data_IF_416537479931
#
_entry.id   IF_416537479931
#
_cell.length_a   1.000
_cell.length_b   1.000
_cell.length_c   1.000
_cell.angle_alpha   90.00
_cell.angle_beta   90.00
_cell.angle_gamma   90.00
#
_symmetry.space_group_name_H-M   'P 1'
#
loop_
_entity.id
_entity.type
_entity.pdbx_description
1 polymer ?
#
# COMPACT_ATOMS: atom_id res chain seq x y z
N UNK A 1 -7.02 -36.88 -2.27
CA UNK A 1 -5.93 -36.23 -3.05
C UNK A 1 -6.88 -35.23 -2.77
N UNK A 2 -6.96 -33.96 -2.13
CA UNK A 2 -8.12 -33.63 -1.65
C UNK A 2 -7.54 -31.79 -1.33
N UNK A 3 -7.41 -30.97 -2.81
CA UNK A 3 -7.21 -30.01 -2.40
C UNK A 3 -7.67 -28.50 -1.96
N UNK A 4 -6.74 -28.60 -1.12
CA UNK A 4 -7.30 -27.22 0.36
C UNK A 4 -7.88 -25.89 -0.78
N UNK A 5 -8.95 -25.72 -1.01
CA UNK A 5 -9.17 -24.12 -1.15
C UNK A 5 -8.47 -22.66 -0.48
N UNK A 6 -7.85 -22.48 -2.09
CA UNK A 6 -7.16 -21.14 -1.70
C UNK A 6 -8.07 -19.80 -1.07
N UNK A 7 -7.97 -19.48 0.34
CA UNK A 7 -8.57 -18.76 0.90
C UNK A 7 -7.96 -17.39 0.56
N UNK A 8 -8.57 -16.69 -0.02
CA UNK A 8 -8.88 -15.82 -0.42
C UNK A 8 -9.38 -14.32 0.11
N UNK A 9 -8.51 -13.99 0.79
CA UNK A 9 -8.75 -12.96 1.41
C UNK A 9 -9.53 -11.95 1.15
N UNK A 10 -11.18 -11.70 0.90
CA UNK A 10 -11.89 -10.53 0.10
C UNK A 10 -11.05 -9.66 0.79
N UNK A 11 -10.18 -9.09 0.36
CA UNK A 11 -10.24 -7.51 0.70
C UNK A 11 -11.31 -6.42 0.58
N UNK A 12 -11.78 -6.40 2.04
CA UNK A 12 -12.74 -5.37 2.36
C UNK A 12 -12.90 -4.04 1.38
N UNK A 13 -13.89 -4.01 0.94
CA UNK A 13 -13.84 -2.64 0.09
C UNK A 13 -14.08 -1.28 0.94
N UNK A 14 -13.11 -0.85 0.74
CA UNK A 14 -13.31 0.25 1.67
C UNK A 14 -14.59 1.25 1.39
N UNK A 15 -15.45 1.74 2.65
CA UNK A 15 -16.48 2.33 2.66
C UNK A 15 -16.57 3.50 1.92
N UNK A 16 -17.45 3.63 1.00
CA UNK A 16 -17.19 4.70 -0.06
C UNK A 16 -18.11 5.47 0.05
N UNK A 17 -18.18 7.34 -0.68
CA UNK A 17 -19.15 8.28 -0.60
C UNK A 17 -19.32 8.20 -2.00
N UNK A 18 -20.97 7.92 -2.74
CA UNK A 18 -21.19 8.73 -4.21
C UNK A 18 -20.70 10.03 -3.74
N UNK A 19 -20.68 10.72 -5.24
CA UNK A 19 -20.15 12.10 -5.17
C UNK A 19 -21.03 12.70 -4.83
N UNK A 20 -22.76 12.54 -5.47
CA UNK A 20 -23.64 13.31 -4.58
C UNK A 20 -23.35 13.50 -3.13
N UNK A 21 -23.46 12.55 -2.56
CA UNK A 21 -23.48 12.07 -0.82
C UNK A 21 -21.84 13.33 -0.51
N UNK A 22 -20.63 12.70 -0.93
CA UNK A 22 -19.82 13.25 -0.53
C UNK A 22 -19.89 15.47 -0.74
N UNK A 23 -20.82 15.83 -1.99
CA UNK A 23 -21.17 17.08 -1.84
C UNK A 23 -21.92 17.33 -0.87
N UNK A 24 -22.87 16.83 -0.65
CA UNK A 24 -23.85 17.51 0.16
C UNK A 24 -23.31 17.14 2.13
N UNK A 25 -22.53 16.22 2.00
CA UNK A 25 -21.73 16.10 3.28
C UNK A 25 -20.38 15.77 3.52
N UNK A 26 -19.70 17.28 2.93
CA UNK A 26 -18.85 17.32 2.15
C UNK A 26 -17.72 18.05 4.12
N UNK A 27 -18.22 18.57 4.70
CA UNK A 27 -17.59 18.78 6.26
C UNK A 27 -17.52 17.59 6.76
N UNK A 28 -18.54 16.48 6.87
CA UNK A 28 -18.15 15.00 7.23
C UNK A 28 -16.83 14.34 6.84
N UNK A 29 -17.00 14.39 5.39
CA UNK A 29 -15.71 14.19 4.59
C UNK A 29 -14.70 14.32 4.91
N UNK A 30 -14.57 15.88 5.49
CA UNK A 30 -13.16 16.33 5.17
C UNK A 30 -12.46 15.94 6.98
N UNK A 31 -13.36 16.20 7.56
CA UNK A 31 -13.46 16.03 9.45
C UNK A 31 -13.14 14.31 9.35
N UNK A 32 -13.60 13.13 8.86
CA UNK A 32 -13.58 11.88 8.58
C UNK A 32 -11.68 11.54 8.08
N UNK A 33 -11.62 12.27 6.92
CA UNK A 33 -10.33 12.28 6.39
C UNK A 33 -9.38 12.52 7.21
N UNK A 34 -9.60 13.22 8.24
CA UNK A 34 -8.63 13.37 9.36
C UNK A 34 -8.36 12.63 10.28
N UNK A 35 -9.28 12.24 10.83
CA UNK A 35 -9.73 11.55 12.26
C UNK A 35 -9.62 9.71 12.14
N UNK A 36 -10.21 9.45 10.46
CA UNK A 36 -10.53 8.26 10.72
C UNK A 36 -9.46 7.86 9.20
N UNK A 37 -9.16 8.26 8.90
CA UNK A 37 -8.10 8.41 7.56
C UNK A 37 -9.15 8.20 6.18
N UNK A 38 -8.59 8.20 5.02
CA UNK A 38 -8.75 7.99 3.68
C UNK A 38 -9.81 7.86 3.56
N UNK A 39 -10.53 8.74 3.02
CA UNK A 39 -12.31 8.66 2.80
C UNK A 39 -12.51 8.33 1.01
N UNK A 40 -13.08 7.78 0.49
CA UNK A 40 -13.24 7.04 -1.06
C UNK A 40 -14.20 7.72 -1.56
N UNK A 41 -14.91 8.71 -2.74
CA UNK A 41 -15.71 9.09 -3.36
C UNK A 41 -15.84 8.68 -4.47
N UNK A 42 -17.05 8.09 -5.06
CA UNK A 42 -17.17 7.50 -6.46
C UNK A 42 -18.06 8.39 -6.98
N UNK A 43 -17.86 8.31 -8.42
CA UNK A 43 -18.76 8.53 -9.17
C UNK A 43 -19.42 7.57 -9.94
N UNK A 44 -20.35 7.39 -10.41
CA UNK A 44 -21.50 5.70 -10.48
C UNK A 44 -21.04 4.57 -10.17
N UNK A 45 -20.45 4.68 -9.27
CA UNK A 45 -19.32 3.28 -7.99
C UNK A 45 -18.51 3.23 -8.87
N UNK A 46 -17.58 3.43 -10.08
CA UNK A 46 -16.67 3.14 -11.18
C UNK A 46 -15.87 3.71 -10.84
N UNK A 47 -15.87 5.86 -11.84
CA UNK A 47 -15.18 6.51 -11.11
C UNK A 47 -14.43 6.60 -9.64
N UNK A 48 -13.20 6.34 -9.42
CA UNK A 48 -12.91 6.69 -7.76
C UNK A 48 -12.02 7.75 -7.35
N UNK A 49 -12.13 9.09 -6.68
CA UNK A 49 -11.13 9.73 -6.12
C UNK A 49 -11.09 9.29 -4.22
N UNK A 50 -9.62 9.59 -4.00
CA UNK A 50 -9.36 9.59 -2.49
C UNK A 50 -9.01 10.73 -1.92
N UNK A 51 -9.40 11.07 -0.66
CA UNK A 51 -9.93 12.48 0.05
C UNK A 51 -8.26 11.97 1.74
N UNK A 52 -7.61 12.79 1.10
CA UNK A 52 -6.26 12.40 2.29
C UNK A 52 -5.96 13.37 2.72
N UNK A 53 -5.45 13.91 3.96
CA UNK A 53 -4.89 15.07 4.85
C UNK A 53 -3.66 15.40 4.01
N UNK A 54 -3.67 16.94 3.56
CA UNK A 54 -2.56 17.42 2.73
C UNK A 54 -0.97 16.97 2.78
N UNK A 55 -1.19 16.89 3.95
CA UNK A 55 0.42 16.41 5.02
C UNK A 55 0.45 14.75 4.59
N UNK A 56 -0.54 14.39 4.53
CA UNK A 56 -0.12 13.00 4.31
C UNK A 56 0.22 12.86 2.87
N UNK A 57 -0.87 13.22 1.60
CA UNK A 57 -0.24 13.28 0.47
C UNK A 57 1.25 13.98 0.03
N UNK A 58 1.23 15.45 0.85
CA UNK A 58 2.41 15.93 0.45
C UNK A 58 3.67 14.77 0.98
N UNK A 59 3.67 13.85 2.24
CA UNK A 59 4.69 12.85 2.39
C UNK A 59 4.98 11.61 1.70
N UNK A 60 4.09 10.95 0.94
CA UNK A 60 3.98 10.23 0.15
C UNK A 60 4.40 11.09 -1.07
N UNK A 61 3.93 11.84 -1.93
CA UNK A 61 4.60 12.86 -2.81
C UNK A 61 5.75 13.48 -2.72
N UNK A 62 6.82 13.59 -1.73
CA UNK A 62 7.84 14.23 -1.35
C UNK A 62 8.66 13.44 -2.18
N UNK A 63 9.74 14.48 -2.82
CA UNK A 63 11.04 13.54 -3.13
C UNK A 63 12.23 12.70 -2.42
N UNK A 64 11.35 11.56 -2.93
CA UNK A 64 12.81 10.72 -1.63
C UNK A 64 14.07 11.32 -2.11
N UNK A 65 14.47 11.57 -1.33
CA UNK A 65 16.46 11.34 -1.52
C UNK A 65 16.72 9.98 -2.13
N UNK A 66 16.97 10.31 -3.34
CA UNK A 66 17.29 8.88 -4.13
C UNK A 66 19.10 8.99 -4.06
N UNK A 67 19.19 7.95 -3.28
CA UNK A 67 20.87 7.85 -3.17
C UNK A 67 21.56 7.24 -4.26
N UNK A 68 22.63 7.99 -4.08
CA UNK A 68 23.71 7.74 -5.32
C UNK A 68 24.05 6.50 -5.41
N UNK A 69 24.18 5.79 -5.11
CA UNK A 69 24.05 4.46 -5.48
C UNK A 69 23.50 3.32 -4.25
N UNK A 70 23.39 1.99 -5.24
CA UNK A 70 22.62 0.76 -4.10
C UNK A 70 23.53 1.13 -2.57
N UNK A 71 24.71 0.90 -2.53
CA UNK A 71 25.62 1.03 -1.31
C UNK A 71 24.78 2.00 -0.40
N UNK A 72 24.70 2.69 -0.88
CA UNK A 72 24.25 3.95 0.19
C UNK A 72 22.95 3.88 0.73
N UNK A 73 21.97 3.28 -0.31
CA UNK A 73 20.84 2.82 0.03
C UNK A 73 20.60 1.73 0.72
N UNK A 74 21.54 0.83 1.09
CA UNK A 74 21.51 -0.19 2.53
C UNK A 74 22.06 0.30 3.34
N UNK A 75 23.17 1.39 3.59
CA UNK A 75 23.04 2.05 4.73
C UNK A 75 22.21 3.19 5.07
N UNK A 76 21.45 3.62 4.26
CA UNK A 76 20.74 4.78 4.85
C UNK A 76 19.31 3.91 5.28
N UNK A 77 18.84 2.80 4.89
CA UNK A 77 17.65 1.45 5.33
C UNK A 77 18.04 1.41 6.78
N UNK A 78 17.05 1.28 7.41
CA UNK A 78 16.28 1.30 9.29
C UNK A 78 16.87 -0.47 9.19
N UNK A 79 17.26 -1.23 8.29
CA UNK A 79 17.65 -2.46 8.72
C UNK A 79 19.36 -2.46 8.48
N UNK A 80 19.91 -1.26 8.62
CA UNK A 80 21.53 -1.37 8.66
C UNK A 80 21.82 -1.83 10.08
N UNK A 81 23.24 -2.63 10.19
CA UNK A 81 23.53 -3.19 10.95
C UNK A 81 22.40 -4.40 11.50
N UNK A 82 21.51 -4.87 10.98
CA UNK A 82 20.57 -6.27 11.12
C UNK A 82 21.50 -7.55 11.11
N UNK A 83 21.48 -8.36 11.69
CA UNK A 83 22.70 -9.48 11.27
C UNK A 83 22.15 -10.60 10.53
N UNK A 84 22.34 -10.48 9.15
CA UNK A 84 21.99 -11.45 8.42
C UNK A 84 22.78 -12.47 8.23
N UNK A 85 21.97 -13.77 8.35
CA UNK A 85 22.34 -15.14 7.89
C UNK A 85 23.03 -15.31 6.46
N UNK A 86 24.17 -15.11 5.65
CA UNK A 86 24.59 -14.68 4.40
C UNK A 86 24.68 -16.70 3.97
N UNK A 87 24.64 -16.64 4.90
CA UNK A 87 24.70 -19.20 4.23
C UNK A 87 23.79 -19.03 3.08
N UNK A 88 24.30 -19.69 2.01
CA UNK A 88 23.58 -20.03 0.93
C UNK A 88 22.85 -21.08 1.03
N UNK A 89 21.89 -21.06 0.92
CA UNK A 89 20.98 -22.41 1.25
C UNK A 89 20.81 -23.14 -0.19
N UNK A 90 22.05 -24.35 -0.18
CA UNK A 90 21.75 -25.11 -1.59
C UNK A 90 20.32 -25.25 -1.80
N UNK A 91 19.33 -24.39 -2.79
CA UNK A 91 18.53 -24.85 -3.90
C UNK A 91 18.88 -25.63 -4.92
N UNK A 92 18.70 -26.34 -5.03
CA UNK A 92 18.96 -28.17 -6.33
C UNK A 92 18.55 -27.73 -7.73
N UNK A 93 17.11 -26.66 -7.53
CA UNK A 93 16.30 -26.70 -8.73
C UNK A 93 15.47 -27.23 -8.65
N UNK A 94 14.33 -27.06 -9.54
CA UNK A 94 13.57 -28.26 -9.82
C UNK A 94 14.11 -29.65 -10.69
N UNK A 95 13.39 -30.85 -10.60
CA UNK A 95 14.23 -31.80 -12.12
C UNK A 95 13.02 -31.59 -13.09
N UNK A 96 14.09 -31.12 -14.39
CA UNK A 96 13.47 -30.62 -15.79
C UNK A 96 13.67 -32.04 -16.40
N UNK A 97 13.34 -32.50 -16.78
CA UNK A 97 13.58 -33.37 -18.10
C UNK A 97 13.62 -32.40 -19.51
N UNK A 98 14.90 -32.69 -19.97
CA UNK A 98 15.17 -31.92 -21.33
C UNK A 98 15.27 -32.83 -22.67
#
# INVERSE_FOLDING_TARGET
>A
MSGKPANTRRKKRPISWQLQTAKARFSEVFRRARSEGPQYVTRAGKEAVVIVPAEQFEKLTAPRPQPRSLVEFFRQSPLYGVKLDLKRDPDFGRDIEL
#
